data_IF_281781463467
#
_entry.id   IF_281781463467
#
_cell.length_a   1.000
_cell.length_b   1.000
_cell.length_c   1.000
_cell.angle_alpha   90.00
_cell.angle_beta   90.00
_cell.angle_gamma   90.00
#
_symmetry.space_group_name_H-M   'P 1'
#
loop_
_entity.id
_entity.type
_entity.pdbx_description
1 polymer ?
#
# COMPACT_ATOMS: atom_id res chain seq x y z
N UNK A 1 0.79 -13.72 20.50
CA UNK A 1 0.16 -12.48 19.63
C UNK A 1 -0.86 -13.01 18.78
N UNK A 2 -1.82 -12.86 19.49
CA UNK A 2 -3.69 -12.69 18.06
C UNK A 2 -3.78 -12.25 17.06
N UNK A 3 -4.09 -12.89 15.96
CA UNK A 3 -3.86 -11.94 14.89
C UNK A 3 -5.11 -11.05 14.81
N UNK A 4 -4.52 -9.69 15.00
CA UNK A 4 -6.09 -8.93 15.05
C UNK A 4 -6.34 -8.68 13.87
N UNK A 5 -6.30 -8.79 12.51
CA UNK A 5 -6.60 -8.38 11.58
C UNK A 5 -8.56 -8.69 11.85
N UNK A 6 -8.94 -7.62 11.05
CA UNK A 6 -10.44 -7.61 10.86
C UNK A 6 -10.98 -8.35 9.40
N UNK A 7 -10.11 -8.03 8.44
CA UNK A 7 -10.46 -8.18 7.04
C UNK A 7 -9.75 -9.40 6.77
N UNK A 8 -10.10 -10.26 6.20
CA UNK A 8 -9.55 -11.51 5.31
C UNK A 8 -8.54 -10.64 4.19
N UNK A 9 -7.21 -10.82 3.86
CA UNK A 9 -6.55 -10.84 2.97
C UNK A 9 -6.77 -11.54 1.41
N UNK A 10 -7.26 -11.04 0.55
CA UNK A 10 -6.81 -11.37 -1.00
C UNK A 10 -5.47 -11.39 -1.27
N UNK A 11 -4.56 -12.89 -1.79
CA UNK A 11 -3.60 -12.50 -3.09
C UNK A 11 -3.82 -11.76 -3.98
N UNK A 12 -2.81 -10.55 -4.53
CA UNK A 12 -3.77 -10.14 -5.39
C UNK A 12 -2.27 -9.02 -5.64
N UNK A 13 -2.22 -9.16 -7.05
CA UNK A 13 -0.91 -8.45 -8.17
C UNK A 13 -1.36 -7.73 -9.00
N UNK A 14 -1.32 -6.43 -8.76
CA UNK A 14 -1.69 -5.10 -9.19
C UNK A 14 -0.21 -4.25 -9.78
N UNK A 15 -0.32 -3.58 -10.58
CA UNK A 15 0.96 -2.57 -10.66
C UNK A 15 0.44 -1.33 -10.12
N UNK A 16 1.07 -0.74 -9.02
CA UNK A 16 0.60 0.45 -8.26
C UNK A 16 1.91 1.74 -7.92
N UNK A 17 1.12 2.35 -8.40
CA UNK A 17 1.89 4.20 -8.04
C UNK A 17 2.13 4.63 -7.17
N UNK A 18 2.48 5.04 -6.25
CA UNK A 18 2.83 5.36 -4.76
C UNK A 18 3.64 6.25 -4.98
N UNK A 19 2.85 7.61 -4.44
CA UNK A 19 3.32 8.81 -4.12
C UNK A 19 3.96 9.46 -3.05
N UNK A 20 5.12 10.35 -3.04
CA UNK A 20 5.18 10.87 -1.24
C UNK A 20 6.03 12.54 -2.05
N UNK A 21 6.12 13.12 -1.01
CA UNK A 21 6.66 14.18 -1.96
C UNK A 21 8.91 13.82 -1.45
N UNK A 22 9.19 13.34 -0.41
CA UNK A 22 10.15 12.83 -0.09
C UNK A 22 10.90 12.33 -1.26
N UNK A 23 10.26 11.02 -1.84
CA UNK A 23 10.65 10.48 -2.68
C UNK A 23 10.22 10.42 -3.95
N UNK A 24 9.26 11.54 -4.47
CA UNK A 24 8.24 11.28 -5.81
C UNK A 24 7.61 10.05 -5.98
N UNK A 25 7.54 9.59 -6.97
CA UNK A 25 6.76 8.68 -7.23
C UNK A 25 8.01 6.91 -7.44
N UNK A 26 7.06 6.38 -6.86
CA UNK A 26 7.67 4.72 -7.19
C UNK A 26 6.70 4.09 -7.75
N UNK A 27 6.94 2.41 -8.08
CA UNK A 27 5.96 1.65 -9.34
C UNK A 27 6.26 0.51 -8.84
N UNK A 28 5.30 0.00 -7.80
CA UNK A 28 5.30 -1.56 -7.44
C UNK A 28 4.71 -2.21 -7.52
N UNK A 29 4.38 -3.38 -6.64
CA UNK A 29 3.67 -4.47 -6.91
C UNK A 29 2.65 -4.96 -5.92
N UNK A 30 1.39 -4.95 -5.74
CA UNK A 30 0.42 -5.36 -4.22
C UNK A 30 1.00 -7.07 -4.24
N UNK A 31 1.43 -7.53 -2.93
CA UNK A 31 1.06 -8.93 -2.68
C UNK A 31 -0.50 -9.08 -2.48
N UNK A 32 -1.02 -8.86 -1.90
CA UNK A 32 -2.08 -9.09 -1.07
C UNK A 32 -3.04 -7.55 -0.93
N UNK A 33 -4.67 -7.83 -0.57
CA UNK A 33 -5.30 -6.59 -0.38
C UNK A 33 -6.77 -7.17 0.18
N UNK A 34 -6.77 -5.92 0.91
CA UNK A 34 -8.21 -5.99 1.74
C UNK A 34 -8.82 -4.74 2.19
N UNK A 35 -10.26 -4.79 2.60
CA UNK A 35 -10.73 -3.55 2.69
C UNK A 35 -10.26 -2.96 3.55
N UNK A 36 -9.78 -2.86 4.51
CA UNK A 36 -8.44 -2.33 5.70
C UNK A 36 -7.12 -1.59 5.27
N UNK A 37 -6.56 -2.35 3.40
CA UNK A 37 -5.20 -2.19 3.40
C UNK A 37 -4.53 -3.01 2.36
N UNK A 38 -3.71 -1.90 1.47
CA UNK A 38 -2.58 -3.06 1.01
C UNK A 38 -1.53 -3.83 1.30
N UNK A 39 -0.45 -4.76 0.84
CA UNK A 39 0.99 -4.59 1.11
C UNK A 39 1.51 -4.61 -0.38
N UNK A 40 2.60 -3.40 -0.44
CA UNK A 40 3.06 -3.18 -1.59
C UNK A 40 4.57 -3.95 -1.36
N UNK A 41 4.96 -4.54 -2.67
CA UNK A 41 6.21 -4.67 -2.82
C UNK A 41 7.29 -3.99 -3.29
N UNK A 42 8.60 -3.19 -2.67
CA UNK A 42 9.35 -2.54 -3.30
C UNK A 42 10.30 -1.75 -2.43
N UNK A 43 11.44 -1.93 -2.96
CA UNK A 43 12.70 -1.46 -2.01
C UNK A 43 12.52 -0.51 -1.41
N UNK A 44 12.34 0.98 -1.55
CA UNK A 44 12.02 2.56 -1.15
C UNK A 44 10.96 1.81 -0.31
N UNK A 45 9.89 1.58 -0.57
CA UNK A 45 8.78 1.08 0.34
C UNK A 45 9.32 0.85 1.61
N UNK A 46 9.95 -0.21 1.83
CA UNK A 46 10.84 -1.14 2.73
C UNK A 46 11.53 -0.97 3.84
N UNK A 47 11.74 0.73 3.87
CA UNK A 47 12.75 1.62 4.21
C UNK A 47 11.70 2.55 4.76
N UNK A 48 10.51 2.40 4.43
CA UNK A 48 9.53 3.37 5.10
C UNK A 48 9.32 3.65 6.62
N UNK A 49 9.48 4.32 7.31
CA UNK A 49 8.70 4.54 9.17
C UNK A 49 7.44 4.27 8.39
N UNK A 50 7.14 3.70 9.90
CA UNK A 50 5.57 3.43 10.21
C UNK A 50 5.07 4.75 10.54
N UNK A 51 3.71 4.72 10.46
CA UNK A 51 2.83 6.11 10.62
C UNK A 51 3.19 7.16 9.78
N UNK A 52 4.40 6.74 8.37
CA UNK A 52 4.35 7.90 6.67
C UNK A 52 3.49 7.59 6.34
N UNK A 53 2.44 8.76 5.89
CA UNK A 53 1.47 8.98 4.73
C UNK A 53 1.77 9.05 3.67
N UNK A 54 0.86 8.54 2.76
CA UNK A 54 1.12 8.04 0.58
C UNK A 54 0.17 7.93 0.45
N UNK A 55 0.41 8.61 -1.30
CA UNK A 55 -1.25 8.09 -1.90
C UNK A 55 -0.73 7.00 -2.56
N UNK A 56 -1.71 6.73 -2.67
CA UNK A 56 -1.66 5.16 -3.87
C UNK A 56 -2.75 5.21 -5.28
N UNK A 57 -2.15 4.71 -6.39
CA UNK A 57 -3.14 4.46 -7.28
C UNK A 57 -2.71 3.28 -8.41
N UNK A 58 -3.89 2.31 -8.08
CA UNK A 58 -3.48 1.05 -9.53
C UNK A 58 -3.80 1.52 -10.93
N UNK A 59 -2.75 1.37 -11.83
CA UNK A 59 -2.31 1.24 -12.39
C UNK A 59 -3.06 0.29 -13.65
N UNK A 60 -2.38 0.69 -14.88
CA UNK A 60 -2.54 -0.33 -15.91
C UNK A 60 -4.64 -1.17 -16.28
N UNK A 61 -5.16 0.29 -15.25
CA UNK A 61 -6.68 0.01 -15.79
C UNK A 61 -6.90 0.86 -16.54
N UNK A 62 -8.48 0.11 -17.43
CA UNK A 62 -9.22 1.23 -18.64
C UNK A 62 -9.23 2.57 -18.70
N UNK A 63 -9.44 3.09 -17.28
CA UNK A 63 -9.86 4.07 -16.65
C UNK A 63 -8.47 4.78 -15.39
N UNK A 64 -8.42 5.95 -14.87
CA UNK A 64 -7.74 5.89 -14.10
C UNK A 64 -8.31 5.70 -12.28
N UNK A 65 -7.81 4.71 -11.93
CA UNK A 65 -8.22 4.28 -10.44
C UNK A 65 -8.04 5.77 -9.63
N UNK A 66 -9.38 5.46 -8.87
CA UNK A 66 -9.05 6.17 -7.22
C UNK A 66 -7.82 6.38 -6.70
N UNK A 67 -7.55 7.88 -6.39
CA UNK A 67 -6.01 7.87 -5.65
C UNK A 67 -6.89 7.75 -4.29
N UNK A 68 -5.99 6.64 -3.08
CA UNK A 68 -6.45 6.29 -1.93
C UNK A 68 -5.05 7.11 -1.21
N UNK A 69 -5.34 7.78 -0.35
CA UNK A 69 -4.69 7.97 0.91
C UNK A 69 -4.20 6.37 2.07
N UNK A 70 -2.85 6.40 2.19
CA UNK A 70 -2.82 5.29 2.64
C UNK A 70 -1.61 5.72 4.05
N UNK A 71 -1.71 4.94 5.25
CA UNK A 71 -0.45 4.93 6.35
C UNK A 71 0.71 3.69 6.42
N UNK A 72 1.56 3.75 6.51
CA UNK A 72 2.60 2.62 6.48
C UNK A 72 2.37 1.95 8.05
N UNK A 73 2.01 0.70 8.13
CA UNK A 73 1.58 0.01 9.39
C UNK A 73 2.67 -0.91 9.84
N UNK A 74 3.54 -1.42 9.00
CA UNK A 74 4.49 -2.16 9.15
C UNK A 74 5.49 -1.79 7.70
N UNK A 75 7.02 -2.53 7.67
CA UNK A 75 7.63 -2.82 6.96
C UNK A 75 8.59 -4.41 7.13
N UNK A 76 8.58 -4.67 5.86
CA UNK A 76 10.19 -5.94 5.97
C UNK A 76 10.92 -5.73 4.85
N UNK A 77 11.66 -6.25 4.65
CA UNK A 77 12.57 -7.05 3.51
C UNK A 77 11.85 -6.47 2.09
N UNK A 78 10.86 -7.60 1.99
CA UNK A 78 10.28 -7.14 0.61
C UNK A 78 9.59 -5.91 0.29
N UNK A 79 9.03 -4.92 1.42
CA UNK A 79 7.95 -3.64 1.26
C UNK A 79 7.41 -3.45 2.53
N UNK A 80 6.44 -2.73 2.44
CA UNK A 80 5.19 -2.62 3.51
C UNK A 80 3.79 -2.55 3.14
N UNK A 81 3.25 -2.82 4.21
CA UNK A 81 2.11 -3.22 4.46
C UNK A 81 1.43 -1.87 4.85
N UNK A 82 0.48 -1.10 4.41
CA UNK A 82 -0.36 0.01 4.13
C UNK A 82 -2.11 -0.25 4.69
N UNK A 83 -2.15 0.46 5.82
CA UNK A 83 -3.68 0.82 5.95
C UNK A 83 -4.36 2.10 5.27
N UNK A 84 -5.42 1.90 4.90
CA UNK A 84 -6.44 3.00 3.84
C UNK A 84 -6.61 3.96 4.91
N UNK A 85 -6.64 5.14 4.85
CA UNK A 85 -7.44 6.02 5.46
C UNK A 85 -8.29 6.77 4.98
N UNK A 86 -9.19 7.18 5.88
CA UNK A 86 -10.54 7.94 5.67
C UNK A 86 -11.83 6.85 4.75
N UNK A 87 -11.70 5.36 5.36
CA UNK A 87 -12.74 4.65 5.59
C UNK A 87 -13.31 4.47 6.93
N UNK A 88 -14.57 5.59 7.07
CA UNK A 88 -15.08 5.34 8.00
C UNK A 88 -16.38 5.73 7.39
#
# INVERSE_FOLDING_TARGET
MANQRQYPRTPMKCRIKISHPDFGDVFGHTRDLSDGGVYVRHEVLAALPAGTRVTGQVQDMPFDAPILEMEVMRTDAEGAGFRFVGNA
#
